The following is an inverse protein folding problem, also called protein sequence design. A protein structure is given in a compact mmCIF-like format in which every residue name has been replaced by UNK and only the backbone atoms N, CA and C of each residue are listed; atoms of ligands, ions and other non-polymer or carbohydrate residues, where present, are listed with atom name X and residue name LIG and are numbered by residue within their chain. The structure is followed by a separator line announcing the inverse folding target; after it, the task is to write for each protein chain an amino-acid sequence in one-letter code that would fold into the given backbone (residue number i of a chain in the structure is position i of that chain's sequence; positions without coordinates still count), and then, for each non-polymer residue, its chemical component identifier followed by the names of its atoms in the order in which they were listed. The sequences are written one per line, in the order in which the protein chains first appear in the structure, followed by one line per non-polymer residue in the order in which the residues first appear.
data_IF_028923180683
#
_entry.id   IF_028923180683
#
_cell.length_a   1.000
_cell.length_b   1.000
_cell.length_c   1.000
_cell.angle_alpha   90.00
_cell.angle_beta   90.00
_cell.angle_gamma   90.00
#
_symmetry.space_group_name_H-M   'P 1'
#
loop_
_entity.id
_entity.type
_entity.pdbx_description
1 polymer ?
#
# COMPACT_ATOMS: atom_id res chain seq x y z
N UNK A 1 -2.39 26.02 61.82
CA UNK A 1 -1.67 25.94 60.59
C UNK A 1 -1.75 25.35 59.66
N UNK A 2 -1.50 25.70 58.10
CA UNK A 2 -2.15 26.28 57.05
C UNK A 2 -0.57 25.72 56.23
N UNK A 3 -1.26 24.96 55.77
CA UNK A 3 -0.57 24.01 54.25
C UNK A 3 -0.29 24.25 53.11
N UNK A 4 0.05 25.76 52.64
CA UNK A 4 0.20 26.07 51.09
C UNK A 4 0.97 24.99 50.28
N UNK A 5 0.24 24.30 48.92
CA UNK A 5 0.84 23.63 48.37
C UNK A 5 2.00 24.33 47.31
N UNK A 6 3.51 23.41 47.39
CA UNK A 6 4.46 24.06 46.34
C UNK A 6 4.09 23.53 45.21
N UNK A 7 3.78 24.25 44.05
CA UNK A 7 3.55 23.65 42.40
C UNK A 7 5.15 23.38 42.00
N UNK A 8 5.89 22.74 42.22
CA UNK A 8 7.07 22.15 40.81
C UNK A 8 6.74 22.63 39.73
N UNK A 9 7.18 23.30 39.28
CA UNK A 9 7.26 23.96 37.43
C UNK A 9 8.34 23.24 36.56
N UNK A 10 8.11 22.27 36.15
CA UNK A 10 9.27 21.51 35.80
C UNK A 10 9.34 22.04 34.25
N UNK A 11 10.21 23.12 33.86
CA UNK A 11 11.05 23.51 32.55
C UNK A 11 11.45 22.48 31.46
N UNK A 12 10.91 21.80 30.43
CA UNK A 12 11.31 20.77 29.36
C UNK A 12 12.10 21.73 28.24
N UNK A 13 13.34 21.76 28.44
CA UNK A 13 14.12 22.00 27.04
C UNK A 13 14.16 21.58 26.47
N UNK A 14 13.63 22.04 25.14
CA UNK A 14 13.59 20.77 23.62
C UNK A 14 14.75 21.53 22.69
N UNK A 15 15.93 20.76 22.43
CA UNK A 15 16.65 20.89 21.55
C UNK A 15 16.54 20.60 20.24
N UNK A 16 15.98 21.30 19.38
CA UNK A 16 16.37 21.05 17.67
C UNK A 16 17.38 21.10 17.18
N UNK A 17 17.77 19.98 16.47
CA UNK A 17 19.08 19.47 15.65
C UNK A 17 18.15 19.42 14.45
N UNK A 18 18.76 20.31 13.70
CA UNK A 18 18.85 20.39 12.46
C UNK A 18 20.34 19.78 11.48
N UNK A 19 19.90 18.95 10.76
CA UNK A 19 20.31 17.95 9.73
C UNK A 19 20.45 18.50 8.22
N UNK A 20 21.61 18.94 7.75
CA UNK A 20 21.54 19.50 6.52
C UNK A 20 22.12 18.58 5.64
N UNK A 21 21.21 17.93 4.48
CA UNK A 21 21.85 17.63 3.94
C UNK A 21 22.14 17.70 2.17
N UNK A 22 23.64 17.92 1.87
CA UNK A 22 24.25 17.89 0.73
C UNK A 22 23.93 17.05 -0.27
N UNK A 23 23.30 17.52 -1.07
CA UNK A 23 23.07 16.69 -2.35
C UNK A 23 24.06 17.04 -3.62
N UNK A 24 24.44 15.86 -3.92
CA UNK A 24 25.74 15.49 -5.19
C UNK A 24 25.14 15.20 -6.41
N UNK A 25 25.10 16.28 -7.19
CA UNK A 25 24.55 16.02 -8.63
C UNK A 25 25.72 15.57 -9.44
N UNK A 26 25.56 14.03 -10.30
CA UNK A 26 26.00 13.48 -11.05
C UNK A 26 26.20 13.81 -12.34
N UNK A 27 26.61 14.83 -12.79
CA UNK A 27 26.54 14.42 -14.41
C UNK A 27 27.42 13.88 -15.19
N UNK A 28 26.64 13.00 -16.18
CA UNK A 28 26.61 12.24 -17.04
C UNK A 28 27.07 12.73 -18.15
N UNK A 29 28.08 12.45 -19.09
CA UNK A 29 28.39 13.15 -20.45
C UNK A 29 28.17 12.05 -21.14
N UNK A 30 27.46 11.82 -22.39
CA UNK A 30 27.22 10.77 -23.08
C UNK A 30 28.39 11.22 -24.57
N UNK A 31 29.08 10.39 -24.62
CA UNK A 31 29.96 10.10 -25.80
C UNK A 31 28.92 9.48 -27.15
N UNK A 32 28.50 10.41 -28.01
CA UNK A 32 28.07 9.94 -29.60
C UNK A 32 29.49 9.60 -30.45
N UNK A 33 29.15 8.06 -30.40
CA UNK A 33 30.22 7.59 -30.97
C UNK A 33 29.33 7.14 -32.61
N UNK A 34 29.74 8.14 -33.75
CA UNK A 34 29.47 8.06 -35.16
C UNK A 34 29.94 6.75 -35.89
N UNK A 35 29.36 5.87 -35.99
CA UNK A 35 29.79 4.37 -37.16
C UNK A 35 28.83 4.28 -38.54
N UNK A 36 30.16 4.44 -39.51
CA UNK A 36 29.32 4.79 -40.61
C UNK A 36 29.78 3.66 -41.39
N UNK A 37 27.82 2.85 -41.69
CA UNK A 37 27.73 1.90 -42.02
C UNK A 37 27.79 1.79 -43.48
N UNK A 38 27.81 1.03 -43.92
CA UNK A 38 28.01 0.60 -45.62
C UNK A 38 26.60 -0.16 -45.95
N UNK A 39 25.57 0.80 -46.65
CA UNK A 39 24.59 0.11 -46.99
C UNK A 39 24.58 -1.09 -47.90
N UNK A 40 23.90 -1.90 -47.76
CA UNK A 40 22.98 -2.97 -47.99
C UNK A 40 21.72 -3.04 -48.47
N UNK A 41 21.41 -2.55 -49.54
CA UNK A 41 20.12 -3.34 -50.17
C UNK A 41 19.16 -4.43 -49.95
N UNK A 42 18.11 -4.45 -48.76
CA UNK A 42 17.31 -5.65 -48.54
C UNK A 42 15.86 -4.97 -48.46
N UNK A 43 15.36 -5.48 -49.61
CA UNK A 43 13.76 -5.42 -49.62
C UNK A 43 12.98 -6.07 -48.55
N UNK A 44 12.66 -5.20 -47.87
CA UNK A 44 11.61 -5.32 -47.08
C UNK A 44 10.02 -5.80 -46.93
N UNK A 45 9.52 -6.61 -46.85
CA UNK A 45 8.16 -6.47 -47.39
C UNK A 45 7.76 -6.10 -45.95
N UNK A 46 6.66 -4.90 -46.30
CA UNK A 46 5.76 -4.07 -44.94
C UNK A 46 4.39 -4.93 -44.72
N UNK A 47 4.67 -5.66 -44.25
CA UNK A 47 3.42 -6.60 -43.37
C UNK A 47 2.81 -5.81 -42.70
N UNK A 48 1.65 -4.39 -42.74
CA UNK A 48 0.76 -3.34 -42.01
C UNK A 48 -0.08 -4.50 -41.18
N UNK A 49 0.74 -4.68 -39.65
CA UNK A 49 -0.29 -5.40 -38.59
C UNK A 49 -1.37 -4.16 -38.12
N UNK A 50 -2.74 -4.32 -38.74
CA UNK A 50 -3.28 -4.00 -37.57
C UNK A 50 -3.55 -4.03 -36.20
N UNK A 51 -2.85 -2.85 -35.54
CA UNK A 51 -3.24 -2.99 -34.15
C UNK A 51 -4.53 -2.36 -33.67
N UNK A 52 -5.18 -3.64 -33.16
CA UNK A 52 -6.51 -3.30 -32.91
C UNK A 52 -5.96 -2.54 -30.75
N UNK A 53 -6.60 -0.88 -31.21
CA UNK A 53 -6.50 -0.39 -29.70
C UNK A 53 -7.52 -1.00 -29.41
N UNK A 54 -7.67 -1.68 -28.57
CA UNK A 54 -8.45 -2.31 -27.35
C UNK A 54 -8.33 -1.17 -26.19
N UNK A 55 -9.29 0.25 -26.55
CA UNK A 55 -9.83 0.85 -25.92
C UNK A 55 -9.71 0.42 -24.55
N UNK A 56 -8.94 -0.20 -22.98
CA UNK A 56 -8.87 -0.43 -22.28
C UNK A 56 -9.67 0.65 -21.29
N UNK A 57 -10.73 0.94 -20.65
CA UNK A 57 -11.08 1.74 -19.92
C UNK A 57 -10.43 1.72 -18.87
N UNK A 58 -9.17 2.77 -18.83
CA UNK A 58 -8.36 2.29 -17.04
C UNK A 58 -9.39 2.41 -16.07
N UNK A 59 -8.88 1.62 -14.69
CA UNK A 59 -10.02 1.76 -13.78
C UNK A 59 -9.77 2.82 -12.59
N UNK A 60 -9.09 3.82 -13.36
CA UNK A 60 -8.98 5.42 -12.41
C UNK A 60 -9.91 5.29 -11.25
N UNK A 61 -9.86 5.76 -10.12
CA UNK A 61 -10.47 5.48 -8.84
C UNK A 61 -11.05 4.40 -8.33
N UNK A 62 -10.65 3.64 -8.92
CA UNK A 62 -11.05 1.67 -7.74
C UNK A 62 -9.80 1.70 -7.31
N UNK A 63 -10.52 0.53 -6.35
CA UNK A 63 -9.41 0.00 -5.35
C UNK A 63 -9.11 -1.67 -6.13
N UNK A 64 -7.95 -1.02 -6.13
CA UNK A 64 -7.24 -2.34 -6.30
C UNK A 64 -6.61 -3.73 -5.46
N UNK A 65 -6.41 -3.30 -4.08
CA UNK A 65 -6.76 -4.29 -3.38
C UNK A 65 -7.64 -4.85 -2.83
N UNK A 66 -7.25 -6.64 -3.17
CA UNK A 66 -8.40 -7.90 -3.19
C UNK A 66 -8.45 -7.69 -1.54
N UNK A 67 -9.69 -7.64 -1.09
CA UNK A 67 -10.37 -7.50 -0.05
C UNK A 67 -9.40 -6.39 1.50
N UNK A 68 -9.46 -5.30 0.63
CA UNK A 68 -8.45 -4.73 1.21
C UNK A 68 -8.83 -3.69 2.61
N UNK A 69 -10.44 -4.00 3.29
CA UNK A 69 -11.26 -4.10 4.06
C UNK A 69 -11.25 -4.88 5.04
N UNK A 70 -10.93 -6.26 4.76
CA UNK A 70 -11.11 -7.24 5.41
C UNK A 70 -12.46 -8.16 5.84
N UNK A 71 -13.24 -7.81 4.75
CA UNK A 71 -14.57 -8.26 5.12
C UNK A 71 -15.08 -9.27 4.00
N UNK A 72 -14.03 -9.89 3.34
CA UNK A 72 -14.27 -10.83 2.13
C UNK A 72 -13.92 -11.98 2.93
N UNK A 73 -14.66 -13.44 2.76
CA UNK A 73 -14.06 -14.84 2.97
C UNK A 73 -14.73 -14.78 4.40
N UNK A 74 -14.27 -16.33 4.60
CA UNK A 74 -14.63 -16.84 5.78
C UNK A 74 -13.59 -15.83 7.24
N UNK A 75 -14.43 -16.32 8.20
CA UNK A 75 -13.64 -15.44 9.49
C UNK A 75 -14.25 -16.08 10.81
N UNK A 76 -13.11 -16.16 11.22
CA UNK A 76 -12.71 -16.80 12.90
C UNK A 76 -13.78 -15.97 13.84
N UNK A 77 -14.74 -17.45 14.13
CA UNK A 77 -15.72 -17.59 15.02
C UNK A 77 -15.53 -18.24 16.75
N UNK A 78 -14.29 -18.58 16.79
CA UNK A 78 -14.04 -19.21 18.12
C UNK A 78 -12.51 -19.11 18.33
N UNK A 79 -11.25 -19.99 18.43
CA UNK A 79 -10.31 -19.55 19.03
C UNK A 79 -8.96 -19.60 17.83
N UNK A 80 -9.30 -20.24 16.70
CA UNK A 80 -8.57 -20.58 15.80
C UNK A 80 -7.95 -19.72 14.75
N UNK A 81 -7.47 -19.89 13.87
CA UNK A 81 -6.65 -18.88 13.02
C UNK A 81 -7.25 -19.01 11.49
N UNK A 82 -7.84 -17.80 10.97
CA UNK A 82 -8.26 -17.99 9.40
C UNK A 82 -7.60 -17.06 8.97
N UNK A 83 -6.92 -17.33 8.09
CA UNK A 83 -5.98 -16.17 6.94
C UNK A 83 -6.67 -15.43 6.17
N UNK A 84 -5.94 -14.22 6.46
CA UNK A 84 -6.88 -13.31 5.52
C UNK A 84 -7.13 -13.67 3.67
N UNK A 85 -8.15 -13.16 3.17
CA UNK A 85 -8.51 -13.65 1.89
C UNK A 85 -7.55 -12.71 1.35
N UNK A 86 -6.88 -13.39 0.37
CA UNK A 86 -6.48 -12.69 -1.01
C UNK A 86 -4.79 -11.60 -0.37
N UNK A 87 -4.80 -11.92 0.68
CA UNK A 87 -3.14 -10.99 1.32
C UNK A 87 -2.33 -12.77 1.61
N UNK A 88 -0.82 -11.91 1.73
CA UNK A 88 0.49 -12.64 1.49
C UNK A 88 0.83 -11.96 3.13
N UNK A 89 1.24 -12.84 3.75
CA UNK A 89 1.81 -12.21 5.19
C UNK A 89 2.64 -13.39 5.85
N UNK A 90 3.24 -12.66 7.05
CA UNK A 90 4.41 -13.41 7.49
C UNK A 90 3.56 -13.48 9.31
N UNK A 91 3.95 -13.87 10.42
CA UNK A 91 3.49 -14.43 11.69
C UNK A 91 2.07 -14.67 12.02
N UNK A 92 1.81 -14.26 12.86
CA UNK A 92 -0.06 -14.94 13.00
C UNK A 92 -0.96 -13.52 12.80
N UNK A 93 -1.57 -14.01 11.82
CA UNK A 93 -2.57 -12.54 11.38
C UNK A 93 -3.65 -13.27 11.02
N UNK A 94 -4.97 -13.06 11.43
CA UNK A 94 -6.21 -13.85 11.23
C UNK A 94 -7.50 -12.60 10.64
N UNK A 95 -7.79 -13.40 9.79
CA UNK A 95 -9.61 -12.44 10.12
C UNK A 95 -10.38 -13.04 10.58
N UNK A 96 -11.02 -11.89 11.46
CA UNK A 96 -11.79 -12.21 12.93
C UNK A 96 -13.11 -11.97 12.68
N UNK A 97 -14.38 -12.34 13.04
CA UNK A 97 -15.94 -11.66 13.22
C UNK A 97 -15.62 -10.52 14.57
N UNK A 98 -16.21 -9.50 13.84
CA UNK A 98 -16.86 -8.99 15.06
C UNK A 98 -17.68 -9.18 16.22
N UNK A 99 -18.32 -10.37 15.84
CA UNK A 99 -19.22 -11.52 16.87
C UNK A 99 -18.31 -12.29 17.50
N UNK A 100 -17.18 -12.68 17.74
CA UNK A 100 -16.15 -13.51 18.01
C UNK A 100 -16.20 -13.60 19.20
N UNK A 101 -16.76 -14.33 20.38
CA UNK A 101 -16.55 -13.85 21.84
C UNK A 101 -16.03 -14.76 22.47
N UNK A 102 -14.02 -14.69 22.30
CA UNK A 102 -13.07 -15.45 22.47
C UNK A 102 -12.00 -14.56 22.50
N UNK A 103 -11.73 -14.01 20.70
CA UNK A 103 -11.05 -13.29 20.60
C UNK A 103 -11.03 -11.63 20.35
N UNK A 104 -12.67 -11.66 20.14
CA UNK A 104 -13.59 -10.48 19.22
C UNK A 104 -12.74 -9.16 20.57
N UNK A 105 -12.09 -8.26 20.05
CA UNK A 105 -11.87 -7.24 21.02
C UNK A 105 -12.80 -5.93 20.05
N UNK A 106 -13.13 -5.86 18.68
CA UNK A 106 -14.18 -5.78 18.09
C UNK A 106 -15.56 -5.89 17.63
N UNK A 107 -16.10 -4.77 18.20
CA UNK A 107 -17.63 -5.37 17.60
C UNK A 107 -18.45 -4.49 17.01
N UNK A 108 -19.49 -4.48 16.15
CA UNK A 108 -20.31 -3.90 14.95
C UNK A 108 -20.38 -2.01 15.59
N UNK A 109 -20.14 -2.18 17.14
CA UNK A 109 -21.04 -1.12 17.34
C UNK A 109 -19.72 0.07 17.69
N UNK A 110 -18.31 -0.29 17.00
CA UNK A 110 -17.12 0.09 17.84
C UNK A 110 -17.03 1.22 16.57
N UNK A 111 -16.13 2.70 16.91
CA UNK A 111 -16.03 3.18 15.31
C UNK A 111 -15.07 2.64 14.35
N UNK A 112 -15.34 3.18 13.09
CA UNK A 112 -15.01 2.43 12.09
C UNK A 112 -15.95 2.73 10.36
N UNK A 113 -15.24 1.65 9.81
CA UNK A 113 -15.98 2.32 8.16
C UNK A 113 -17.87 1.83 8.56
N UNK A 114 -18.47 2.79 7.65
CA UNK A 114 -19.71 2.83 8.08
C UNK A 114 -20.34 1.40 6.65
N UNK A 115 -19.34 0.98 6.11
CA UNK A 115 -20.03 -0.03 4.89
C UNK A 115 -19.05 -1.31 5.77
N UNK A 116 -18.71 -1.73 6.81
CA UNK A 116 -18.61 -2.90 7.69
C UNK A 116 -19.52 -4.28 7.12
N UNK A 117 -18.86 -4.85 6.88
CA UNK A 117 -19.26 -6.65 6.94
C UNK A 117 -19.37 -7.04 8.28
N UNK A 118 -18.63 -8.12 8.33
CA UNK A 118 -18.82 -9.27 9.62
C UNK A 118 -17.46 -9.46 10.37
N UNK A 119 -16.48 -9.04 9.53
CA UNK A 119 -15.11 -9.16 9.28
C UNK A 119 -14.04 -8.18 9.79
N UNK A 120 -12.50 -8.18 10.35
CA UNK A 120 -11.93 -7.57 10.74
C UNK A 120 -10.50 -7.82 10.53
N UNK A 121 -9.61 -7.56 10.43
CA UNK A 121 -8.36 -8.16 10.63
C UNK A 121 -7.74 -7.77 11.43
N UNK A 122 -7.03 -9.15 12.57
CA UNK A 122 -6.78 -8.93 13.63
C UNK A 122 -5.16 -9.92 13.84
N UNK A 123 -4.34 -9.39 14.50
CA UNK A 123 -3.26 -9.59 14.85
C UNK A 123 -3.02 -10.90 16.05
N UNK A 124 -2.52 -11.96 16.37
CA UNK A 124 -2.68 -12.68 16.96
C UNK A 124 -1.00 -12.23 18.29
N UNK A 125 -0.91 -13.15 18.89
CA UNK A 125 0.40 -12.95 19.74
C UNK A 125 1.39 -13.88 18.72
N UNK A 126 2.11 -12.92 18.06
CA UNK A 126 3.60 -13.15 17.02
C UNK A 126 4.35 -12.08 17.78
N UNK A 127 5.72 -12.45 17.93
CA UNK A 127 7.21 -11.21 18.01
C UNK A 127 7.40 -10.65 16.61
N UNK A 128 6.66 -10.85 15.59
CA UNK A 128 6.60 -9.87 14.31
C UNK A 128 5.29 -10.54 13.42
N UNK A 129 4.60 -9.68 12.98
CA UNK A 129 3.59 -9.87 12.06
C UNK A 129 3.72 -8.95 10.84
N UNK A 130 3.66 -9.45 9.50
CA UNK A 130 3.36 -8.21 8.76
C UNK A 130 2.35 -8.80 7.67
N UNK A 131 1.54 -8.28 6.56
CA UNK A 131 0.55 -8.48 5.71
C UNK A 131 1.43 -7.61 4.70
N UNK A 132 1.17 -7.82 3.10
CA UNK A 132 1.36 -7.26 1.91
C UNK A 132 0.36 -7.84 0.65
N UNK A 133 0.16 -7.14 -0.15
CA UNK A 133 -0.34 -7.50 -1.43
C UNK A 133 0.61 -6.69 -2.75
N UNK A 134 1.16 -7.65 -3.47
CA UNK A 134 1.40 -6.77 -4.56
C UNK A 134 0.92 -6.59 -5.51
N UNK A 135 0.37 -5.39 -6.15
CA UNK A 135 -0.53 -5.34 -7.54
C UNK A 135 0.43 -4.91 -8.75
N UNK A 136 -0.25 -5.32 -9.09
CA UNK A 136 0.39 -5.37 -10.93
C UNK A 136 -0.58 -4.29 -11.56
N UNK A 137 0.18 -3.40 -12.33
CA UNK A 137 -0.68 -2.60 -12.98
C UNK A 137 -0.26 -2.24 -14.20
N UNK A 138 0.71 -2.80 -14.91
CA UNK A 138 0.89 -3.18 -16.15
C UNK A 138 0.03 -3.29 -17.65
N UNK A 139 -0.91 -3.81 -16.85
CA UNK A 139 -2.22 -4.08 -17.79
C UNK A 139 -3.49 -2.93 -17.50
N UNK A 140 -3.54 -1.79 -16.87
CA UNK A 140 -4.41 -1.17 -15.68
C UNK A 140 -3.86 -0.20 -16.13
N UNK A 141 -2.37 0.48 -16.29
CA UNK A 141 -2.09 1.89 -16.77
C UNK A 141 -0.84 1.65 -17.46
N UNK A 142 -0.99 2.61 -18.43
CA UNK A 142 -0.02 2.90 -19.32
C UNK A 142 1.37 3.42 -18.59
N UNK A 143 3.04 2.53 -18.83
CA UNK A 143 3.86 3.11 -18.05
C UNK A 143 3.97 4.32 -18.22
N UNK A 144 3.85 5.16 -19.73
CA UNK A 144 4.14 6.53 -19.80
C UNK A 144 3.65 7.81 -18.86
N UNK A 145 2.57 7.22 -18.37
CA UNK A 145 1.46 7.68 -17.08
C UNK A 145 2.33 7.82 -16.06
N UNK A 146 2.94 6.60 -15.70
CA UNK A 146 3.64 6.34 -14.59
C UNK A 146 4.78 7.50 -14.45
N UNK A 147 5.51 7.14 -15.79
CA UNK A 147 7.03 7.79 -16.10
C UNK A 147 6.36 9.17 -15.73
N UNK A 148 5.55 10.20 -16.42
CA UNK A 148 5.22 11.49 -16.28
C UNK A 148 4.40 11.53 -14.34
N UNK A 149 4.41 10.67 -13.39
CA UNK A 149 3.85 10.91 -12.31
C UNK A 149 2.60 11.56 -12.48
N UNK A 150 1.89 11.07 -13.28
CA UNK A 150 -0.09 11.21 -13.59
C UNK A 150 -0.65 10.06 -12.49
N UNK A 151 0.22 9.21 -12.29
CA UNK A 151 -0.96 8.31 -11.63
C UNK A 151 -0.42 8.16 -10.44
N UNK A 152 -1.71 8.36 -9.62
CA UNK A 152 -1.67 8.54 -7.94
C UNK A 152 -2.65 7.61 -7.10
N UNK A 153 -2.13 7.42 -5.99
CA UNK A 153 -3.23 7.19 -5.32
C UNK A 153 -3.42 7.31 -3.68
N UNK A 154 -4.56 7.16 -3.43
CA UNK A 154 -4.99 7.61 -1.67
C UNK A 154 -4.75 6.14 -1.16
N UNK A 155 -3.89 5.85 0.30
CA UNK A 155 -3.95 4.60 0.85
C UNK A 155 -4.33 5.20 1.65
N UNK A 156 -5.87 4.36 2.74
CA UNK A 156 -6.12 4.69 3.87
C UNK A 156 -7.06 3.32 4.65
N UNK A 157 -7.04 3.76 6.08
CA UNK A 157 -7.30 2.32 6.42
C UNK A 157 -8.09 2.62 8.06
N UNK A 158 -8.77 2.20 8.47
CA UNK A 158 -9.07 2.18 9.66
C UNK A 158 -8.16 0.96 10.45
N UNK A 159 -7.19 1.73 11.72
CA UNK A 159 -6.79 0.18 12.48
C UNK A 159 -7.06 1.20 13.75
N UNK A 160 -7.57 0.01 14.25
CA UNK A 160 -8.13 0.22 15.36
C UNK A 160 -9.76 0.23 15.51
N UNK A 161 -10.02 0.30 16.86
CA UNK A 161 -11.76 0.85 16.63
C UNK A 161 -12.14 1.29 18.42
#
# INVERSE_FOLDING_TARGET
TETTPTTTETTTTTTATTTTTTETTTTTTETTTTTTETTTTTTATTTTTTETTTTTTMPWNNNLLINGDGETGPCETGGGVTPPTGWNYNGTITQISYNNPTYGVLTPSDPGPSNRGNCYFFGQVSNVTSMWQTVNVTHTVDPVLIDNSVVKFNLSAWIGG
#
